data_IF_115289445756
#
_entry.id   IF_115289445756
#
_cell.length_a   1.000
_cell.length_b   1.000
_cell.length_c   1.000
_cell.angle_alpha   90.00
_cell.angle_beta   90.00
_cell.angle_gamma   90.00
#
_symmetry.space_group_name_H-M   'P 1'
#
loop_
_entity.id
_entity.type
_entity.pdbx_description
1 polymer ?
#
# COMPACT_ATOMS: atom_id res chain seq x y z
N UNK A 1 -12.13 -7.48 -5.41
CA UNK A 1 -12.91 -6.53 -4.62
C UNK A 1 -13.46 -5.27 -5.39
N UNK A 2 -12.23 -4.50 -5.31
CA UNK A 2 -12.11 -3.29 -5.97
C UNK A 2 -13.07 -3.72 -8.14
N UNK A 3 -12.15 -5.05 -8.45
CA UNK A 3 -12.29 -4.96 -9.86
C UNK A 3 -13.63 -4.99 -10.00
N UNK A 4 -14.71 -5.89 -8.94
CA UNK A 4 -16.19 -6.37 -9.60
C UNK A 4 -16.90 -5.46 -9.40
N UNK A 5 -16.51 -3.60 -8.58
CA UNK A 5 -17.21 -2.55 -8.98
C UNK A 5 -17.23 -1.88 -10.42
N UNK A 6 -16.32 -2.15 -10.99
CA UNK A 6 -16.27 -1.88 -12.76
C UNK A 6 -17.16 -2.60 -13.34
N UNK A 7 -17.44 -3.95 -13.15
CA UNK A 7 -18.03 -4.84 -14.05
C UNK A 7 -19.21 -4.82 -13.28
N UNK A 8 -20.25 -4.56 -12.33
CA UNK A 8 -21.39 -4.52 -12.10
C UNK A 8 -21.60 -3.30 -12.06
N UNK A 9 -21.15 -1.80 -12.36
CA UNK A 9 -21.48 -0.87 -13.40
C UNK A 9 -21.34 -0.80 -14.65
N UNK A 10 -21.00 -1.58 -15.46
CA UNK A 10 -20.95 -2.02 -17.16
C UNK A 10 -22.30 -2.63 -17.52
N UNK A 11 -22.34 -3.49 -16.64
CA UNK A 11 -23.31 -5.12 -16.91
C UNK A 11 -24.07 -4.94 -16.13
N UNK A 12 -24.80 -4.25 -16.20
CA UNK A 12 -26.56 -4.34 -15.50
C UNK A 12 -27.19 -6.25 -15.57
N UNK A 13 -26.64 -7.43 -15.84
CA UNK A 13 -26.42 -8.45 -15.26
C UNK A 13 -25.38 -8.87 -14.59
N UNK A 14 -25.94 -9.07 -13.43
CA UNK A 14 -25.39 -9.67 -11.89
C UNK A 14 -24.44 -11.03 -12.29
N UNK A 15 -23.16 -10.90 -13.17
CA UNK A 15 -22.38 -11.90 -12.84
C UNK A 15 -21.94 -12.15 -11.82
N UNK A 16 -22.58 -13.56 -11.71
CA UNK A 16 -21.67 -14.21 -10.47
C UNK A 16 -20.06 -13.99 -10.46
N UNK A 17 -19.41 -13.01 -9.16
CA UNK A 17 -18.07 -13.17 -9.49
C UNK A 17 -17.50 -13.61 -8.74
N UNK A 18 -16.61 -14.87 -8.48
CA UNK A 18 -15.96 -15.60 -7.88
C UNK A 18 -14.80 -14.86 -7.37
N UNK A 19 -14.64 -14.25 -5.95
CA UNK A 19 -14.03 -13.56 -5.57
C UNK A 19 -12.45 -14.22 -5.11
N UNK A 20 -12.97 -15.46 -4.74
CA UNK A 20 -11.70 -16.64 -4.53
C UNK A 20 -11.06 -16.95 -5.53
N UNK A 21 -11.73 -17.12 -7.13
CA UNK A 21 -11.28 -17.12 -8.31
C UNK A 21 -10.42 -16.02 -8.71
N UNK A 22 -10.34 -14.96 -8.47
CA UNK A 22 -10.04 -14.00 -8.93
C UNK A 22 -8.53 -13.46 -7.68
N UNK A 23 -9.18 -13.56 -6.86
CA UNK A 23 -7.63 -13.45 -5.78
C UNK A 23 -6.58 -14.50 -5.46
N UNK A 24 -7.30 -15.81 -6.02
CA UNK A 24 -6.16 -17.13 -6.32
C UNK A 24 -5.33 -16.51 -7.43
N UNK A 25 -6.04 -15.97 -9.28
CA UNK A 25 -5.21 -15.71 -10.06
C UNK A 25 -4.37 -14.36 -9.70
N UNK A 26 -4.54 -13.83 -9.20
CA UNK A 26 -4.15 -12.44 -8.60
C UNK A 26 -2.54 -12.65 -7.63
N UNK A 27 -3.08 -13.65 -7.17
CA UNK A 27 -1.72 -14.27 -5.96
C UNK A 27 -0.54 -15.11 -7.00
N UNK A 28 -1.34 -15.98 -7.63
CA UNK A 28 -0.46 -16.24 -8.62
C UNK A 28 0.39 -15.46 -9.80
N UNK A 29 -0.40 -14.18 -10.25
CA UNK A 29 0.29 -13.28 -10.64
C UNK A 29 1.30 -12.29 -10.21
N UNK A 30 0.95 -11.74 -9.10
CA UNK A 30 1.56 -11.18 -8.12
C UNK A 30 2.98 -12.30 -7.98
N UNK A 31 2.98 -13.72 -7.54
CA UNK A 31 4.49 -14.73 -7.64
C UNK A 31 4.59 -14.96 -8.14
N UNK A 32 4.10 -15.12 -9.74
CA UNK A 32 5.26 -15.13 -10.63
C UNK A 32 6.05 -13.99 -11.31
N UNK A 33 5.37 -12.65 -11.43
CA UNK A 33 5.99 -11.27 -11.74
C UNK A 33 7.33 -10.82 -10.56
N UNK A 34 6.68 -11.29 -9.37
CA UNK A 34 7.90 -11.07 -8.24
C UNK A 34 8.92 -12.32 -8.23
N UNK A 35 8.85 -13.38 -8.53
CA UNK A 35 9.84 -14.39 -8.88
C UNK A 35 10.46 -13.78 -10.21
N UNK A 36 10.36 -13.72 -11.23
CA UNK A 36 10.59 -13.13 -12.43
C UNK A 36 11.70 -11.87 -12.18
N UNK A 37 11.29 -10.78 -11.92
CA UNK A 37 12.13 -9.27 -11.67
C UNK A 37 12.59 -9.21 -10.05
N UNK A 38 12.18 -10.29 -9.18
CA UNK A 38 12.74 -9.95 -7.47
C UNK A 38 13.75 -11.05 -7.48
N UNK A 39 13.93 -11.80 -8.15
CA UNK A 39 14.74 -13.02 -7.91
C UNK A 39 15.89 -12.74 -8.72
N UNK A 40 16.07 -12.02 -9.74
CA UNK A 40 16.93 -12.04 -10.92
C UNK A 40 18.11 -11.39 -10.83
N UNK A 41 18.43 -9.86 -10.15
CA UNK A 41 19.84 -9.11 -10.09
C UNK A 41 20.01 -9.37 -8.36
N UNK A 42 21.19 -10.04 -7.96
CA UNK A 42 22.26 -10.21 -7.08
C UNK A 42 23.59 -9.40 -7.14
N UNK A 43 23.28 -8.02 -8.33
CA UNK A 43 24.27 -7.09 -8.28
C UNK A 43 23.85 -5.80 -7.49
N UNK A 44 24.50 -6.17 -6.37
CA UNK A 44 25.25 -5.20 -5.44
C UNK A 44 25.74 -4.02 -5.50
N UNK A 45 25.79 -3.16 -6.78
CA UNK A 45 26.81 -2.35 -7.49
C UNK A 45 25.62 -1.15 -8.43
N UNK A 46 24.58 -1.33 -8.60
CA UNK A 46 24.36 -0.13 -9.28
C UNK A 46 23.36 1.04 -7.78
N UNK A 47 23.60 2.07 -8.20
CA UNK A 47 22.87 2.95 -7.64
C UNK A 47 21.53 2.51 -6.53
N UNK A 48 21.16 2.73 -5.99
CA UNK A 48 19.43 2.45 -5.25
C UNK A 48 18.52 3.51 -5.48
N UNK A 49 19.52 4.22 -6.37
CA UNK A 49 18.19 5.54 -6.13
C UNK A 49 17.27 6.09 -7.87
N UNK A 50 16.60 4.49 -8.26
CA UNK A 50 16.25 4.46 -9.46
C UNK A 50 14.58 3.81 -8.26
N UNK A 51 14.72 2.47 -7.15
CA UNK A 51 13.80 2.08 -7.06
C UNK A 51 13.14 3.27 -6.09
N UNK A 52 13.88 3.94 -5.35
CA UNK A 52 13.62 5.56 -4.34
C UNK A 52 12.62 6.32 -4.92
N UNK A 53 13.19 6.60 -6.77
CA UNK A 53 12.41 7.57 -7.14
C UNK A 53 11.18 7.15 -7.74
N UNK A 54 10.85 5.74 -8.36
CA UNK A 54 9.97 5.10 -8.96
C UNK A 54 8.67 4.75 -8.05
N UNK A 55 9.28 4.54 -6.54
CA UNK A 55 7.96 4.47 -5.54
C UNK A 55 7.33 5.68 -5.13
N UNK A 56 8.22 7.29 -5.66
CA UNK A 56 8.00 8.63 -5.32
C UNK A 56 7.07 9.09 -6.00
N UNK A 57 7.48 8.47 -7.20
CA UNK A 57 6.05 9.35 -8.69
C UNK A 57 4.84 8.09 -8.12
N UNK A 58 4.73 7.27 -7.69
CA UNK A 58 4.17 6.34 -7.32
C UNK A 58 2.98 7.22 -6.27
N UNK A 59 3.38 7.31 -4.87
CA UNK A 59 2.74 8.20 -4.25
C UNK A 59 2.14 9.19 -4.55
N UNK A 60 2.80 9.92 -5.20
CA UNK A 60 2.47 11.65 -5.62
C UNK A 60 1.38 11.46 -6.41
N UNK A 61 0.96 10.17 -7.49
CA UNK A 61 -0.29 9.92 -8.32
C UNK A 61 -1.21 9.41 -7.21
N UNK A 62 -1.33 8.57 -6.25
CA UNK A 62 -1.80 8.27 -5.43
C UNK A 62 -2.36 9.35 -4.37
N UNK A 63 -1.69 10.30 -4.32
CA UNK A 63 -2.14 11.63 -3.66
C UNK A 63 -2.94 12.26 -4.65
N UNK A 64 -2.90 12.54 -6.21
CA UNK A 64 -3.60 13.39 -6.25
C UNK A 64 -4.65 12.65 -7.00
N UNK A 65 -4.65 11.24 -7.30
CA UNK A 65 -5.81 11.03 -7.17
C UNK A 65 -7.09 10.67 -6.16
N UNK A 66 -6.60 10.26 -5.13
CA UNK A 66 -7.31 10.91 -4.15
C UNK A 66 -7.93 11.81 -4.03
N UNK A 67 -6.93 13.25 -3.81
CA UNK A 67 -7.44 14.72 -4.32
C UNK A 67 -8.03 15.06 -4.98
N UNK A 68 -8.12 14.49 -6.03
CA UNK A 68 -8.90 14.99 -7.62
C UNK A 68 -10.79 14.33 -7.27
N UNK A 69 -10.32 13.07 -6.77
CA UNK A 69 -12.09 12.31 -5.90
C UNK A 69 -12.36 13.18 -4.48
N UNK A 70 -11.40 13.44 -3.70
CA UNK A 70 -11.90 14.63 -2.73
C UNK A 70 -12.66 15.88 -3.09
N UNK A 71 -11.54 16.37 -4.14
CA UNK A 71 -12.15 17.79 -4.77
C UNK A 71 -13.70 17.28 -5.84
N UNK A 72 -13.90 16.26 -6.94
CA UNK A 72 -14.62 16.12 -6.66
C UNK A 72 -16.15 15.60 -6.05
N UNK A 73 -15.90 14.84 -4.95
CA UNK A 73 -17.00 14.70 -3.93
C UNK A 73 -17.10 16.12 -3.13
N UNK A 74 -16.96 17.46 -2.83
CA UNK A 74 -16.58 18.46 -2.08
C UNK A 74 -17.50 19.38 -2.62
N UNK A 75 -16.78 19.88 -4.40
CA UNK A 75 -17.52 21.00 -4.91
C UNK A 75 -18.58 19.93 -6.00
N UNK A 76 -18.11 19.03 -6.77
CA UNK A 76 -18.73 18.72 -7.81
C UNK A 76 -20.30 17.74 -6.94
N UNK A 77 -20.54 17.30 -5.75
CA UNK A 77 -21.69 16.74 -5.64
C UNK A 77 -22.37 17.39 -4.47
N UNK A 78 -21.26 17.68 -3.48
CA UNK A 78 -22.23 18.17 -1.92
C UNK A 78 -22.31 19.80 -2.32
N UNK A 79 -21.75 20.45 -3.24
CA UNK A 79 -22.14 21.96 -3.28
C UNK A 79 -20.85 22.83 -3.05
N UNK A 80 -20.31 22.66 -2.59
CA UNK A 80 -19.21 23.15 -1.32
C UNK A 80 -18.48 22.67 0.05
N UNK A 81 -17.90 23.47 0.28
CA UNK A 81 -16.82 23.45 2.03
C UNK A 81 -18.39 23.44 2.91
N UNK A 82 -18.84 24.44 2.47
CA UNK A 82 -19.94 24.65 3.71
C UNK A 82 -21.00 23.42 3.81
N UNK A 83 -21.71 22.93 2.80
CA UNK A 83 -22.60 21.85 2.46
C UNK A 83 -22.23 20.99 2.87
N UNK A 84 -20.42 20.43 2.80
CA UNK A 84 -19.93 19.80 3.20
C UNK A 84 -20.23 19.61 4.44
N UNK A 85 -19.68 20.27 5.65
CA UNK A 85 -19.39 20.30 7.15
C UNK A 85 -21.04 20.40 7.35
N UNK A 86 -22.13 20.56 6.92
CA UNK A 86 -23.18 20.56 7.66
C UNK A 86 -23.74 19.07 7.05
N UNK A 87 -23.38 18.62 6.20
CA UNK A 87 -23.76 17.01 5.73
C UNK A 87 -22.51 16.21 7.03
N UNK A 88 -21.37 16.54 7.12
CA UNK A 88 -20.61 15.71 7.93
C UNK A 88 -21.13 16.07 9.52
N UNK A 89 -21.95 16.99 10.11
CA UNK A 89 -22.55 17.80 11.24
C UNK A 89 -23.59 16.61 11.27
N UNK A 90 -24.46 16.35 10.56
CA UNK A 90 -25.97 15.50 10.31
C UNK A 90 -25.31 14.11 10.76
N UNK A 91 -24.10 13.35 10.04
CA UNK A 91 -23.26 12.16 9.67
C UNK A 91 -23.58 11.43 11.20
N UNK A 92 -23.74 10.29 11.21
CA UNK A 92 -22.78 9.23 12.61
C UNK A 92 -21.40 9.83 12.99
N UNK A 93 -20.86 9.99 11.84
CA UNK A 93 -19.56 10.05 11.59
C UNK A 93 -19.18 11.15 12.97
N UNK A 94 -19.54 12.39 12.58
CA UNK A 94 -19.68 13.35 12.81
C UNK A 94 -20.03 13.63 14.82
N UNK A 95 -20.17 12.12 15.23
CA UNK A 95 -20.72 11.89 16.73
C UNK A 95 -19.00 10.94 17.22
N UNK A 96 -18.13 12.27 17.58
CA UNK A 96 -17.25 11.92 18.23
C UNK A 96 -16.88 10.80 19.20
N UNK A 97 -17.15 9.57 19.03
CA UNK A 97 -16.89 8.51 20.11
C UNK A 97 -15.71 8.05 19.95
N UNK A 98 -14.27 8.64 20.99
CA UNK A 98 -12.82 7.47 20.79
C UNK A 98 -13.31 7.14 22.13
N UNK A 99 -13.00 5.88 21.46
CA UNK A 99 -12.68 4.86 22.63
C UNK A 99 -11.70 4.92 22.88
N UNK A 100 -10.98 5.45 24.03
CA UNK A 100 -9.65 5.59 24.38
C UNK A 100 -8.36 4.37 24.54
N UNK A 101 -9.28 3.52 24.81
CA UNK A 101 -8.38 1.90 24.73
C UNK A 101 -7.91 1.58 23.39
N UNK A 102 -9.46 1.56 22.32
CA UNK A 102 -9.02 1.25 20.64
C UNK A 102 -7.59 2.45 20.20
N UNK A 103 -7.93 3.80 20.77
CA UNK A 103 -6.97 4.52 20.00
C UNK A 103 -5.68 4.69 20.63
N UNK A 104 -5.49 4.47 21.81
CA UNK A 104 -3.84 3.92 22.29
C UNK A 104 -3.56 2.37 21.60
N UNK A 105 -4.57 1.59 21.55
CA UNK A 105 -4.26 0.37 20.86
C UNK A 105 -4.11 0.05 19.86
N UNK A 106 -4.92 1.42 18.79
CA UNK A 106 -3.85 1.66 16.82
C UNK A 106 -2.62 2.76 17.02
N UNK A 107 -2.85 3.30 17.97
CA UNK A 107 -1.21 3.96 18.47
C UNK A 107 -0.22 3.20 18.29
N UNK A 108 0.03 2.34 19.16
CA UNK A 108 0.86 1.56 19.45
C UNK A 108 1.10 0.35 18.44
N UNK A 109 -0.11 -0.16 17.71
CA UNK A 109 -0.35 -1.30 16.76
C UNK A 109 0.61 -0.21 15.51
N UNK A 110 0.47 0.67 15.53
CA UNK A 110 0.99 1.92 14.41
C UNK A 110 2.51 2.07 14.44
N UNK A 111 2.95 2.43 15.49
CA UNK A 111 4.39 2.27 15.95
C UNK A 111 5.19 1.13 16.04
N UNK A 112 4.44 0.18 16.31
CA UNK A 112 5.39 -1.35 16.46
C UNK A 112 5.35 -1.76 15.21
N UNK A 113 4.27 -1.90 14.37
CA UNK A 113 4.42 -2.31 12.75
C UNK A 113 5.43 -1.08 12.19
N UNK A 114 5.41 0.20 12.48
CA UNK A 114 6.51 1.03 11.55
C UNK A 114 7.74 0.23 11.95
N UNK A 115 8.26 -0.27 13.12
CA UNK A 115 9.81 -0.39 13.26
C UNK A 115 9.75 -1.77 13.30
N UNK A 116 8.62 -2.94 13.15
CA UNK A 116 8.83 -4.24 12.78
C UNK A 116 9.02 -4.29 11.53
N UNK A 117 9.09 -3.61 10.46
CA UNK A 117 8.83 -3.51 8.95
C UNK A 117 10.02 -3.37 8.53
N UNK A 118 10.91 -4.37 7.91
CA UNK A 118 11.85 -4.54 8.13
C UNK A 118 12.96 -3.51 6.33
N UNK A 119 11.91 -3.33 5.72
CA UNK A 119 11.86 -2.09 4.66
C UNK A 119 12.00 -0.94 5.38
N UNK A 120 11.50 -0.50 6.46
CA UNK A 120 11.47 0.78 7.13
C UNK A 120 12.55 1.35 7.87
N UNK A 121 12.76 0.21 8.18
CA UNK A 121 14.35 0.19 9.10
C UNK A 121 15.49 0.30 7.98
N UNK A 122 15.40 -0.27 6.54
CA UNK A 122 16.32 -0.58 5.62
C UNK A 122 15.86 1.18 5.05
N UNK A 123 15.16 2.07 4.72
CA UNK A 123 14.87 3.61 4.41
C UNK A 123 15.44 4.19 5.12
N UNK A 124 15.07 4.25 6.40
CA UNK A 124 15.83 5.29 7.29
C UNK A 124 16.65 4.87 7.95
N UNK A 125 17.68 4.23 8.24
CA UNK A 125 18.81 3.44 8.19
C UNK A 125 19.91 3.43 7.77
N UNK A 126 19.69 2.73 6.36
CA UNK A 126 20.86 2.87 5.30
C UNK A 126 20.54 3.53 4.29
N UNK A 127 19.63 3.66 3.74
CA UNK A 127 19.16 4.72 2.82
C UNK A 127 19.38 6.22 3.28
N UNK A 128 19.06 6.54 4.68
CA UNK A 128 18.84 8.11 4.90
C UNK A 128 20.71 8.34 5.33
N UNK A 129 21.29 9.22 4.04
CA UNK A 129 22.44 9.93 4.15
C UNK A 129 23.18 10.48 4.77
N UNK A 130 21.45 11.70 5.16
CA UNK A 130 21.52 13.13 5.57
C UNK A 130 20.73 13.32 6.73
N UNK A 131 21.13 14.10 7.62
CA UNK A 131 20.23 13.83 9.24
C UNK A 131 19.13 15.17 8.78
N UNK A 132 19.72 15.97 7.82
CA UNK A 132 18.81 17.27 7.50
C UNK A 132 17.32 16.78 6.37
N UNK A 133 17.61 15.57 6.07
CA UNK A 133 16.32 14.87 5.55
C UNK A 133 15.02 14.90 6.47
N UNK A 134 15.70 14.26 7.92
CA UNK A 134 14.93 13.51 8.76
C UNK A 134 13.75 15.06 9.43
N UNK A 135 14.24 15.99 9.40
CA UNK A 135 13.74 17.43 9.91
C UNK A 135 12.65 17.61 8.60
N UNK A 136 12.63 17.85 7.17
CA UNK A 136 11.87 18.03 6.31
C UNK A 136 10.86 16.96 6.05
N UNK A 137 11.10 15.99 6.49
CA UNK A 137 10.24 14.95 6.39
C UNK A 137 9.28 14.88 7.59
N UNK A 138 9.99 15.28 8.45
CA UNK A 138 8.98 15.22 10.15
C UNK A 138 8.33 16.50 9.71
N UNK A 139 7.81 17.15 8.86
CA UNK A 139 7.07 18.07 8.37
C UNK A 139 5.73 18.19 7.48
N UNK A 140 6.43 17.32 6.10
CA UNK A 140 5.34 16.65 5.00
C UNK A 140 5.06 15.65 5.55
N UNK A 141 5.34 14.56 6.50
CA UNK A 141 5.05 13.29 7.34
C UNK A 141 3.57 14.03 7.46
N UNK A 142 3.16 14.75 8.51
CA UNK A 142 2.09 14.72 9.01
C UNK A 142 1.21 15.80 7.40
N UNK A 143 1.82 16.46 6.55
CA UNK A 143 0.82 17.29 5.96
C UNK A 143 0.61 16.23 4.95
N UNK A 144 1.20 15.31 4.40
CA UNK A 144 0.83 14.26 3.29
C UNK A 144 -0.51 13.70 4.06
N UNK A 145 -0.39 13.18 5.74
CA UNK A 145 -1.25 12.32 6.46
C UNK A 145 -2.72 13.15 6.24
N UNK A 146 -2.54 14.82 6.41
CA UNK A 146 -3.45 15.38 6.73
C UNK A 146 -4.43 15.93 5.54
N UNK A 147 -3.48 15.85 4.43
CA UNK A 147 -4.26 15.97 3.09
C UNK A 147 -4.66 14.55 2.54
N UNK A 148 -4.68 13.62 3.44
CA UNK A 148 -5.37 12.08 2.69
C UNK A 148 -6.55 12.36 3.93
N UNK A 149 -6.36 12.26 5.04
CA UNK A 149 -7.65 12.19 6.29
C UNK A 149 -8.53 13.66 5.94
N UNK A 150 -8.00 14.57 5.15
CA UNK A 150 -9.05 16.24 4.82
C UNK A 150 -10.34 15.23 4.01
N UNK A 151 -9.74 14.55 3.40
CA UNK A 151 -10.86 13.83 1.97
C UNK A 151 -11.45 12.79 2.24
N UNK A 152 -10.79 12.18 3.20
CA UNK A 152 -11.32 10.90 3.69
C UNK A 152 -13.00 10.57 4.28
N UNK A 153 -12.54 11.93 4.81
CA UNK A 153 -13.95 11.84 5.97
C UNK A 153 -15.09 12.72 4.66
N UNK A 154 -15.28 13.31 4.12
CA UNK A 154 -15.94 13.97 3.24
C UNK A 154 -16.57 13.14 2.01
N UNK A 155 -15.63 11.84 1.31
CA UNK A 155 -15.57 10.63 0.75
C UNK A 155 -16.35 9.94 1.64
N UNK A 156 -16.68 9.77 2.90
CA UNK A 156 -17.24 8.34 4.07
C UNK A 156 -18.26 9.16 3.80
N UNK A 157 -18.87 10.91 4.36
CA UNK A 157 -20.15 11.27 4.83
C UNK A 157 -20.47 11.38 3.28
N UNK A 158 -20.66 11.16 2.57
CA UNK A 158 -21.03 11.44 0.96
C UNK A 158 -21.51 9.73 0.53
N UNK A 159 -20.72 9.14 0.85
CA UNK A 159 -20.67 7.31 0.25
C UNK A 159 -21.50 7.07 1.09
N UNK A 160 -22.20 7.12 2.30
CA UNK A 160 -23.24 6.54 3.18
C UNK A 160 -24.20 7.38 3.45
N UNK A 161 -24.44 8.30 2.50
CA UNK A 161 -25.82 9.56 2.20
C UNK A 161 -26.21 9.28 0.74
N UNK A 162 -25.14 8.63 -0.45
CA UNK A 162 -25.51 8.43 -1.34
C UNK A 162 -25.48 6.96 -1.84
N UNK A 163 -24.84 5.94 -1.28
CA UNK A 163 -24.71 4.77 -1.60
C UNK A 163 -25.68 3.90 -0.89
N UNK A 164 -26.12 2.38 -1.86
CA UNK A 164 -27.34 1.64 -0.23
C UNK A 164 -26.28 1.51 0.53
N UNK A 165 -26.98 1.11 1.93
CA UNK A 165 -26.64 0.62 3.19
C UNK A 165 -25.82 -0.80 2.79
N UNK A 166 -25.56 -1.37 1.59
CA UNK A 166 -25.23 -2.87 1.54
C UNK A 166 -23.74 -2.16 0.85
N UNK A 167 -23.15 -1.75 0.53
CA UNK A 167 -22.22 -1.20 -0.39
C UNK A 167 -21.12 -0.88 0.61
N UNK A 168 -19.87 -1.36 0.46
CA UNK A 168 -18.42 -1.77 1.23
C UNK A 168 -17.94 -0.31 1.51
N UNK A 169 -17.91 0.45 3.01
CA UNK A 169 -17.64 1.82 3.33
C UNK A 169 -15.51 2.02 2.23
N UNK A 170 -15.13 0.74 2.26
CA UNK A 170 -13.80 1.10 2.26
C UNK A 170 -13.56 0.88 0.16
N UNK A 171 -14.59 0.97 0.00
CA UNK A 171 -14.92 0.98 -1.56
C UNK A 171 -15.38 2.56 -2.08
N UNK A 172 -15.62 3.06 -1.35
CA UNK A 172 -16.37 4.62 -1.53
C UNK A 172 -15.36 5.42 -2.23
N UNK A 173 -14.56 5.18 -2.54
CA UNK A 173 -13.37 6.15 -2.97
C UNK A 173 -13.74 6.05 -4.86
N UNK A 174 -14.08 4.92 -4.64
CA UNK A 174 -14.86 4.36 -6.01
C UNK A 174 -15.89 4.05 -6.65
N UNK A 175 -16.48 4.05 -5.81
CA UNK A 175 -18.18 3.63 -6.16
C UNK A 175 -18.69 5.32 -5.81
N UNK A 176 -18.43 6.24 -5.55
CA UNK A 176 -19.13 7.49 -5.63
C UNK A 176 -18.98 7.94 -6.81
N UNK A 177 -17.55 8.22 -7.25
CA UNK A 177 -17.51 8.62 -8.45
C UNK A 177 -17.85 7.81 -9.56
N UNK A 178 -18.04 6.65 -9.57
CA UNK A 178 -18.49 5.71 -10.27
C UNK A 178 -20.54 5.93 -10.14
N UNK A 179 -20.70 5.95 -9.20
CA UNK A 179 -22.36 6.31 -9.16
C UNK A 179 -23.05 7.67 -9.82
N UNK A 180 -21.76 8.58 -9.40
CA UNK A 180 -22.08 10.02 -10.02
C UNK A 180 -22.20 10.54 -11.64
N UNK A 181 -21.52 9.14 -12.60
CA UNK A 181 -20.96 8.67 -14.01
C UNK A 181 -19.28 9.50 -14.13
N UNK A 182 -19.00 9.41 -13.20
CA UNK A 182 -17.25 10.04 -13.06
C UNK A 182 -16.50 8.50 -13.22
N UNK A 183 -16.74 8.03 -14.63
CA UNK A 183 -15.98 6.55 -14.52
C UNK A 183 -14.53 6.96 -14.56
N UNK A 184 -13.91 7.82 -15.52
CA UNK A 184 -13.04 8.19 -15.64
C UNK A 184 -12.01 8.56 -14.41
N UNK A 185 -12.39 9.37 -13.28
CA UNK A 185 -12.06 9.59 -12.32
C UNK A 185 -11.83 7.99 -10.92
N UNK A 186 -12.80 7.21 -11.52
CA UNK A 186 -12.71 6.32 -10.89
C UNK A 186 -11.88 5.35 -11.34
N UNK A 187 -11.70 5.38 -12.35
CA UNK A 187 -10.17 4.28 -13.29
C UNK A 187 -8.83 5.15 -12.89
N UNK A 188 -8.79 6.09 -12.45
CA UNK A 188 -7.55 7.26 -12.00
C UNK A 188 -7.23 6.73 -10.77
N UNK A 189 -8.13 6.75 -9.85
CA UNK A 189 -8.20 6.68 -8.31
C UNK A 189 -7.92 4.96 -8.23
N UNK A 190 -8.71 3.55 -8.81
CA UNK A 190 -8.20 2.59 -9.12
C UNK A 190 -6.75 2.31 -9.40
N UNK A 191 -6.37 2.99 -10.14
CA UNK A 191 -5.15 2.55 -10.89
C UNK A 191 -3.83 3.23 -9.93
N UNK A 192 -4.27 4.13 -8.93
CA UNK A 192 -3.62 4.51 -7.90
C UNK A 192 -3.59 3.55 -6.79
N UNK A 193 -4.58 3.09 -6.47
CA UNK A 193 -5.05 2.18 -5.14
C UNK A 193 -4.10 0.50 -5.63
N UNK A 194 -4.98 0.58 -6.99
CA UNK A 194 -3.75 -0.96 -7.59
C UNK A 194 -2.85 -0.98 -7.57
N UNK A 195 -2.13 -0.18 -8.14
CA UNK A 195 -0.68 0.39 -8.31
C UNK A 195 0.29 0.02 -6.50
N UNK A 196 -0.45 0.76 -5.80
CA UNK A 196 -0.22 0.77 -4.51
C UNK A 196 0.18 -0.66 -3.64
N UNK A 197 -1.26 -1.42 -3.59
CA UNK A 197 -1.25 -2.85 -3.41
C UNK A 197 -0.41 -3.72 -4.35
N UNK A 198 0.06 -3.42 -5.51
CA UNK A 198 1.25 -4.78 -5.75
C UNK A 198 2.17 -4.31 -5.58
N UNK A 199 2.65 -2.69 -5.50
CA UNK A 199 4.20 -2.67 -5.73
C UNK A 199 4.36 -2.81 -4.06
N UNK A 200 3.57 -2.78 -3.01
CA UNK A 200 3.80 -3.27 -1.54
C UNK A 200 4.04 -4.71 -1.37
N UNK A 201 3.19 -5.68 -2.14
CA UNK A 201 2.86 -6.88 -1.56
C UNK A 201 4.44 -7.43 -2.62
N UNK A 202 4.73 -6.93 -3.78
CA UNK A 202 6.04 -7.40 -4.52
C UNK A 202 7.49 -7.35 -3.99
N UNK A 203 7.59 -5.88 -2.80
CA UNK A 203 8.76 -5.32 -2.73
C UNK A 203 8.70 -6.28 -1.60
N UNK A 204 7.64 -6.41 -0.64
CA UNK A 204 7.86 -7.07 0.68
C UNK A 204 7.90 -8.62 0.48
N UNK A 205 7.57 -9.15 -0.46
CA UNK A 205 7.81 -10.54 -0.42
C UNK A 205 9.39 -10.44 -0.90
N UNK A 206 9.91 -9.86 -1.60
CA UNK A 206 11.34 -9.40 -1.55
C UNK A 206 12.10 -9.44 -0.62
N UNK A 207 12.18 -8.36 0.49
CA UNK A 207 12.74 -8.87 1.29
C UNK A 207 12.47 -9.43 2.64
N UNK A 208 11.13 -9.87 2.62
CA UNK A 208 11.19 -10.77 3.93
C UNK A 208 11.95 -12.39 2.96
N UNK A 209 11.88 -12.44 1.94
CA UNK A 209 12.18 -13.91 1.13
C UNK A 209 13.92 -14.15 1.19
N UNK A 210 14.75 -12.50 1.14
CA UNK A 210 15.97 -12.34 1.14
C UNK A 210 16.32 -12.46 2.64
N UNK A 211 15.41 -12.17 3.71
CA UNK A 211 15.63 -11.77 5.21
C UNK A 211 15.67 -13.73 5.52
N UNK A 212 14.73 -14.41 4.94
CA UNK A 212 14.36 -15.92 5.43
C UNK A 212 16.03 -16.61 4.74
N UNK A 213 16.00 -16.09 3.56
CA UNK A 213 17.22 -16.86 2.59
C UNK A 213 18.45 -16.91 3.28
N UNK A 214 18.87 -15.45 4.21
CA UNK A 214 19.92 -14.96 4.03
C UNK A 214 20.31 -15.77 5.81
N UNK A 215 19.04 -15.68 6.51
CA UNK A 215 19.51 -15.80 8.19
C UNK A 215 18.64 -17.10 8.66
N UNK A 216 17.61 -17.45 7.88
CA UNK A 216 17.81 -18.92 8.00
C UNK A 216 17.47 -20.26 7.22
N UNK A 217 17.65 -20.22 6.13
CA UNK A 217 17.78 -21.09 5.10
C UNK A 217 19.75 -21.23 4.64
N UNK A 218 20.22 -20.13 4.57
CA UNK A 218 21.70 -20.20 4.58
C UNK A 218 22.47 -20.90 5.92
N UNK A 219 21.99 -20.64 7.12
CA UNK A 219 22.77 -21.15 8.62
C UNK A 219 22.29 -22.50 8.57
N UNK A 220 20.81 -22.95 8.38
CA UNK A 220 20.86 -24.15 7.91
C UNK A 220 21.39 -25.37 7.26
N UNK A 221 21.06 -24.69 5.98
CA UNK A 221 21.71 -25.69 5.11
C UNK A 221 23.39 -26.09 5.44
N UNK A 222 24.53 -24.64 5.64
CA UNK A 222 25.47 -25.26 6.50
C UNK A 222 25.74 -25.84 7.26
N UNK A 223 24.58 -26.79 8.34
CA UNK A 223 24.59 -27.21 9.50
C UNK A 223 24.75 -28.34 8.64
N UNK A 224 23.62 -28.44 8.35
CA UNK A 224 23.42 -30.28 7.75
C UNK A 224 24.13 -30.39 6.44
N UNK A 225 24.99 -29.65 6.15
CA UNK A 225 25.98 -30.48 4.99
C UNK A 225 27.69 -30.53 5.32
N UNK A 226 28.01 -30.47 6.27
CA UNK A 226 29.00 -30.72 6.75
C UNK A 226 30.29 -30.16 6.53
N UNK A 227 31.67 -30.36 7.01
CA UNK A 227 33.00 -29.52 6.29
C UNK A 227 33.72 -30.05 4.60
N UNK A 228 32.00 -29.97 4.05
CA UNK A 228 33.04 -30.23 2.91
C UNK A 228 32.82 -28.72 2.10
N UNK A 229 34.06 -28.04 1.35
CA UNK A 229 34.01 -26.97 0.66
C UNK A 229 33.24 -26.60 -0.30
N UNK A 230 32.25 -25.28 -0.40
CA UNK A 230 31.22 -24.93 -0.80
C UNK A 230 31.62 -24.74 -2.25
N UNK A 231 31.10 -24.96 -3.64
CA UNK A 231 31.33 -24.52 -4.77
C UNK A 231 30.66 -23.33 -4.89
N UNK A 232 30.92 -22.11 -5.35
CA UNK A 232 30.26 -21.43 -5.46
C UNK A 232 28.70 -21.00 -6.10
N UNK A 233 28.59 -22.24 -7.25
CA UNK A 233 27.02 -22.73 -8.17
C UNK A 233 26.28 -23.01 -7.19
N UNK A 234 26.49 -24.16 -6.24
CA UNK A 234 25.71 -24.67 -5.51
C UNK A 234 24.83 -23.57 -4.26
N UNK A 235 25.83 -22.74 -3.54
CA UNK A 235 25.16 -21.75 -2.15
C UNK A 235 24.34 -20.89 -3.33
N UNK A 236 24.27 -20.31 -4.88
CA UNK A 236 23.59 -19.53 -5.45
C UNK A 236 22.13 -20.09 -6.00
N UNK A 237 22.80 -21.34 -5.93
CA UNK A 237 21.70 -22.18 -6.70
C UNK A 237 20.52 -22.27 -5.23
N UNK A 238 21.04 -22.72 -4.02
CA UNK A 238 20.26 -22.91 -2.88
C UNK A 238 19.48 -21.31 -2.26
N UNK A 239 20.61 -20.62 -2.76
CA UNK A 239 20.20 -18.89 -2.22
C UNK A 239 18.71 -18.32 -3.30
N UNK A 240 19.02 -18.66 -4.65
CA UNK A 240 17.83 -18.52 -5.28
C UNK A 240 16.83 -19.32 -5.41
N UNK A 241 16.87 -20.80 -5.24
CA UNK A 241 15.62 -21.66 -5.21
C UNK A 241 15.00 -20.90 -3.61
N UNK A 242 15.69 -21.04 -2.27
CA UNK A 242 15.18 -20.79 -1.16
C UNK A 242 14.35 -19.24 -1.26
N UNK A 243 14.79 -18.42 -1.96
CA UNK A 243 13.83 -17.25 -2.29
C UNK A 243 12.67 -17.21 -2.82
N UNK A 244 12.93 -18.35 -3.77
CA UNK A 244 11.67 -18.19 -4.95
C UNK A 244 10.45 -18.99 -3.69
N UNK A 245 10.71 -20.06 -3.44
CA UNK A 245 9.54 -20.86 -2.26
C UNK A 245 9.61 -19.91 -1.42
N UNK A 246 10.18 -18.95 -0.70
CA UNK A 246 9.97 -18.40 0.41
C UNK A 246 8.83 -17.32 -0.24
N UNK A 247 8.79 -16.86 -1.52
CA UNK A 247 8.11 -15.90 -2.46
C UNK A 247 7.01 -16.68 -2.41
N UNK A 248 6.67 -17.91 -2.77
CA UNK A 248 4.96 -18.41 -3.26
C UNK A 248 4.66 -18.75 -2.00
N UNK A 249 5.22 -19.08 -0.51
CA UNK A 249 4.52 -19.58 0.24
C UNK A 249 4.30 -18.55 1.30
N UNK A 250 4.64 -16.99 1.06
CA UNK A 250 4.35 -15.71 1.42
C UNK A 250 3.18 -15.62 1.15
N UNK A 251 3.29 -15.41 -0.53
CA UNK A 251 1.88 -15.36 -0.99
C UNK A 251 0.13 -16.35 -1.07
N UNK A 252 0.94 -17.52 -0.79
CA UNK A 252 0.08 -18.17 -0.95
C UNK A 252 -0.62 -18.68 0.54
N UNK A 253 0.57 -17.60 1.66
CA UNK A 253 -0.16 -17.90 2.92
C UNK A 253 -1.08 -16.38 3.00
N UNK A 254 -1.07 -15.35 2.49
CA UNK A 254 -1.60 -14.28 1.68
C UNK A 254 -2.90 -14.83 1.71
N UNK A 255 -3.21 -15.45 0.45
CA UNK A 255 -4.60 -15.99 -0.14
C UNK A 255 -5.00 -17.03 1.03
N UNK A 256 -4.38 -18.08 1.79
CA UNK A 256 -5.06 -18.76 2.68
C UNK A 256 -5.67 -17.81 3.38
N UNK A 257 -5.05 -16.99 4.28
CA UNK A 257 -5.91 -16.31 5.15
C UNK A 257 -6.81 -15.40 4.18
N UNK A 258 -6.69 -14.90 3.60
CA UNK A 258 -7.89 -14.15 2.64
C UNK A 258 -8.87 -15.36 2.45
N UNK A 259 -8.40 -16.32 2.12
CA UNK A 259 -9.83 -17.43 2.12
C UNK A 259 -10.49 -17.96 3.40
N UNK A 260 -9.83 -17.93 4.27
CA UNK A 260 -10.21 -18.44 5.64
C UNK A 260 -11.17 -16.93 6.25
N UNK A 261 -10.20 -16.38 6.11
CA UNK A 261 -11.02 -14.89 6.68
C UNK A 261 -12.48 -14.48 6.14
N UNK A 262 -13.04 -15.44 4.62
CA UNK A 262 -14.19 -15.34 4.53
C UNK A 262 -14.54 -14.26 3.34
N UNK A 263 -13.17 -13.29 3.18
CA UNK A 263 -12.75 -11.83 2.46
C UNK A 263 -13.43 -10.76 2.60
N UNK A 264 -14.54 -10.84 4.04
CA UNK A 264 -15.21 -9.70 4.77
C UNK A 264 -14.39 -9.55 5.88
N UNK A 265 -13.91 -9.70 7.01
CA UNK A 265 -13.18 -9.89 8.16
C UNK A 265 -12.02 -8.84 7.94
N UNK A 266 -11.21 -8.76 6.96
CA UNK A 266 -9.91 -7.82 7.00
C UNK A 266 -9.29 -6.66 7.63
N UNK A 267 -11.08 -5.53 7.74
CA UNK A 267 -10.52 -4.63 7.00
C UNK A 267 -10.07 -3.76 8.24
N UNK A 268 -10.34 -4.03 9.27
CA UNK A 268 -9.79 -3.28 10.43
C UNK A 268 -8.11 -3.25 11.21
N UNK A 269 -7.38 -3.81 10.58
CA UNK A 269 -6.26 -3.71 10.84
C UNK A 269 -4.78 -3.93 9.40
N UNK A 270 -5.37 -3.41 8.47
CA UNK A 270 -4.78 -3.06 7.31
C UNK A 270 -4.66 -1.46 6.90
N UNK A 271 -5.27 -0.64 7.61
CA UNK A 271 -5.14 0.71 7.18
C UNK A 271 -3.83 1.68 7.78
N UNK A 272 -4.10 1.00 9.38
CA UNK A 272 -2.84 1.64 9.92
C UNK A 272 -1.10 1.13 9.06
N UNK A 273 -1.22 0.07 8.62
CA UNK A 273 -0.21 -0.54 8.18
C UNK A 273 -0.06 0.59 6.88
N UNK A 274 -1.30 0.71 5.97
CA UNK A 274 -1.09 1.35 4.72
C UNK A 274 -0.48 2.59 5.13
N UNK A 275 -0.96 3.41 6.26
CA UNK A 275 -0.98 5.08 6.54
C UNK A 275 0.19 4.70 7.01
N UNK A 276 1.07 4.10 7.71
CA UNK A 276 2.20 3.87 8.18
C UNK A 276 3.70 3.78 6.93
N UNK A 277 3.04 3.13 6.09
CA UNK A 277 3.89 2.89 4.46
C UNK A 277 4.15 4.15 3.74
N UNK A 278 2.81 4.85 3.41
CA UNK A 278 2.71 6.10 2.70
C UNK A 278 3.54 7.25 3.50
N UNK A 279 3.64 6.97 4.92
CA UNK A 279 4.33 8.12 5.72
C UNK A 279 5.72 8.14 5.56
N UNK A 280 6.01 6.96 5.22
CA UNK A 280 8.13 7.04 4.82
C UNK A 280 8.06 7.74 3.58
N UNK A 281 7.05 7.50 2.68
CA UNK A 281 7.43 7.89 1.26
C UNK A 281 7.49 9.05 1.06
N UNK A 282 7.59 10.16 1.90
CA UNK A 282 7.52 11.58 1.81
C UNK A 282 9.03 11.98 1.92
N UNK A 283 9.87 11.34 3.14
CA UNK A 283 11.13 11.55 3.18
C UNK A 283 12.21 11.40 2.15
N UNK A 284 11.62 10.66 0.66
CA UNK A 284 12.48 10.29 -0.23
C UNK A 284 11.96 11.75 -1.51
N UNK A 285 10.96 12.16 -1.15
CA UNK A 285 9.74 13.19 -2.28
C UNK A 285 10.82 14.78 -1.79
N UNK A 286 11.19 14.82 -0.71
CA UNK A 286 11.53 16.12 -0.34
C UNK A 286 13.22 15.84 -0.85
N UNK A 287 13.63 15.32 -0.70
CA UNK A 287 15.21 15.23 -1.06
C UNK A 287 15.64 15.41 -2.16
N UNK A 288 14.52 14.69 -2.90
CA UNK A 288 14.65 15.09 -4.27
C UNK A 288 14.35 15.89 -5.32
N UNK A 289 12.99 16.88 -4.69
CA UNK A 289 12.38 18.12 -4.59
C UNK A 289 13.01 19.25 -4.02
N UNK A 290 14.18 19.29 -3.06
CA UNK A 290 14.97 20.02 -2.52
C UNK A 290 16.41 20.40 -3.99
N UNK A 291 16.86 19.36 -4.31
CA UNK A 291 17.82 18.84 -4.98
C UNK A 291 17.06 19.36 -6.47
N UNK A 292 15.94 19.39 -6.87
CA UNK A 292 15.79 19.76 -8.34
C UNK A 292 15.46 21.26 -8.04
N UNK A 293 15.27 21.81 -7.22
CA UNK A 293 14.99 23.11 -7.00
C UNK A 293 15.86 24.02 -6.65
N UNK A 294 16.66 23.34 -5.97
CA UNK A 294 17.80 24.10 -5.74
C UNK A 294 18.99 24.34 -6.92
N UNK A 295 19.07 22.69 -7.80
CA UNK A 295 19.53 22.91 -8.84
C UNK A 295 19.28 23.54 -10.17
N UNK A 296 17.93 24.31 -10.17
CA UNK A 296 17.26 24.81 -11.33
C UNK A 296 17.57 26.40 -11.05
N UNK A 297 17.89 27.07 -9.99
CA UNK A 297 17.61 28.26 -9.82
C UNK A 297 19.17 29.00 -8.90
N UNK A 298 20.66 27.60 -9.01
CA UNK A 298 21.81 28.18 -8.81
C UNK A 298 22.33 27.73 -10.41
#
# INVERSE_FOLDING_TARGET
LSFSIFATYENSQVIPFDYYKTAFWLAIGLAFFTILFGTRNLDVNERHNGVVMAIAVEAIVKLIALLAVGVFVVWGISGGIVETLQRIDASKIGDWQVNASRWVGLTFLSAAAFICLPRMFQVLVVENERESHLLTASWAFPLYLMLISLFIIPIAVIGLDLLPATANPDLFVLSVPLFNGAESLAIFAFLGGFSSATSMVIVASIAVSTMVSNHLVMPLWLQFRGEGNPVSGDVRNVILLSRRLSIIAILGLGYLYYFLSGGGAAEQHELVLYLVWDLVWLFGFIHYFYQALVQRFL
#
